data_IF_668281177797
#
_entry.id   IF_668281177797
#
_cell.length_a   1.000
_cell.length_b   1.000
_cell.length_c   1.000
_cell.angle_alpha   90.00
_cell.angle_beta   90.00
_cell.angle_gamma   90.00
#
_symmetry.space_group_name_H-M   'P 1'
#
loop_
_entity.id
_entity.type
_entity.pdbx_description
1 polymer ?
#
# COMPACT_ATOMS: atom_id res chain seq x y z
N UNK A 1 36.20 5.42 -3.99
CA UNK A 1 36.40 3.98 -3.38
C UNK A 1 35.92 3.55 -2.39
N UNK A 2 35.04 2.72 -1.89
CA UNK A 2 34.02 2.45 -0.73
C UNK A 2 35.15 2.30 0.63
N UNK A 3 34.91 2.44 1.76
CA UNK A 3 35.71 1.60 3.07
C UNK A 3 35.54 0.50 2.74
N UNK A 4 36.61 -0.29 3.37
CA UNK A 4 36.31 -1.46 3.76
C UNK A 4 35.42 -2.02 4.94
N UNK A 5 34.14 -2.10 4.67
CA UNK A 5 33.10 -2.58 5.14
C UNK A 5 32.15 -3.96 5.43
N UNK A 6 32.19 -4.49 6.75
CA UNK A 6 31.86 -5.84 7.15
C UNK A 6 30.51 -5.65 6.76
N UNK A 7 30.41 -7.43 7.16
CA UNK A 7 28.31 -7.71 7.08
C UNK A 7 27.45 -7.33 8.63
N UNK A 8 28.90 -7.30 9.16
CA UNK A 8 28.07 -6.87 10.28
C UNK A 8 27.40 -5.21 10.43
N UNK A 9 28.66 -4.76 10.33
CA UNK A 9 28.80 -3.16 10.17
C UNK A 9 27.50 -2.41 8.72
N UNK A 10 27.19 -3.08 7.85
CA UNK A 10 25.77 -3.10 7.20
C UNK A 10 24.93 -3.86 7.58
N UNK A 11 25.08 -4.47 8.57
CA UNK A 11 23.29 -4.69 9.31
C UNK A 11 23.09 -3.79 10.10
N UNK A 12 23.75 -3.04 11.38
CA UNK A 12 24.75 -2.49 11.90
C UNK A 12 23.47 -1.03 11.94
N UNK A 13 24.07 -0.60 10.55
CA UNK A 13 23.95 0.76 10.18
C UNK A 13 22.71 0.52 9.15
N UNK A 14 22.08 -0.33 8.86
CA UNK A 14 20.49 -0.48 8.23
C UNK A 14 19.64 -0.35 9.82
N UNK A 15 19.81 -1.06 10.43
CA UNK A 15 18.87 -1.46 11.68
C UNK A 15 18.98 0.32 12.20
N UNK A 16 20.19 0.71 12.71
CA UNK A 16 20.05 2.26 13.16
C UNK A 16 19.13 3.36 11.78
N UNK A 17 19.56 3.11 11.01
CA UNK A 17 18.13 3.83 9.71
C UNK A 17 17.06 3.59 10.21
N UNK A 18 16.65 2.52 10.22
CA UNK A 18 15.11 1.97 10.32
C UNK A 18 15.06 2.04 11.54
N UNK A 19 15.65 1.99 12.64
CA UNK A 19 15.06 2.16 13.93
C UNK A 19 15.17 3.64 14.50
N UNK A 20 16.35 4.00 14.67
CA UNK A 20 16.60 5.96 15.42
C UNK A 20 17.00 6.97 13.76
N UNK A 21 16.78 6.85 12.56
CA UNK A 21 16.51 7.77 12.50
C UNK A 21 15.89 8.41 12.01
N UNK A 22 15.81 9.78 12.04
CA UNK A 22 14.48 11.21 12.16
C UNK A 22 13.63 10.42 11.10
N UNK A 23 12.55 10.23 10.99
CA UNK A 23 12.01 10.18 9.53
C UNK A 23 10.70 10.60 9.57
N UNK A 24 10.26 12.32 8.67
CA UNK A 24 9.17 12.61 8.27
C UNK A 24 8.09 12.12 7.43
N UNK A 25 8.75 11.43 6.47
CA UNK A 25 8.40 10.39 5.73
C UNK A 25 8.45 9.61 5.33
N UNK A 26 7.86 8.23 4.55
CA UNK A 26 8.33 6.85 4.17
C UNK A 26 9.33 6.99 3.22
N UNK A 27 10.16 7.08 3.04
CA UNK A 27 11.05 7.23 1.85
C UNK A 27 11.91 6.80 2.35
N UNK A 28 12.33 6.90 3.46
CA UNK A 28 13.68 6.12 4.04
C UNK A 28 13.42 4.51 3.77
N UNK A 29 12.23 4.02 4.21
CA UNK A 29 11.80 2.82 3.75
C UNK A 29 11.32 1.97 2.37
N UNK A 30 11.02 3.29 1.74
CA UNK A 30 11.13 2.80 0.31
C UNK A 30 12.53 3.03 -0.64
N UNK A 31 13.65 3.74 -0.42
CA UNK A 31 14.67 3.34 0.16
C UNK A 31 15.07 2.57 0.03
N UNK A 32 14.80 1.70 1.23
CA UNK A 32 15.85 0.06 1.49
C UNK A 32 14.86 -0.53 0.77
N UNK A 33 13.72 -0.98 0.81
CA UNK A 33 13.00 -1.52 -0.04
C UNK A 33 13.77 -1.80 -1.54
N UNK A 34 14.11 -0.52 -2.22
CA UNK A 34 14.71 -0.20 -3.73
C UNK A 34 15.79 -0.89 -3.72
N UNK A 35 16.70 -1.03 -2.66
CA UNK A 35 18.41 -1.63 -2.57
C UNK A 35 18.06 -3.13 -2.47
N UNK A 36 17.56 -3.49 -1.27
CA UNK A 36 16.94 -4.81 -1.47
C UNK A 36 16.05 -5.27 -2.55
N UNK A 37 15.10 -4.70 -3.15
CA UNK A 37 14.47 -5.41 -4.69
C UNK A 37 15.88 -5.52 -5.35
N UNK A 38 16.30 -4.61 -5.97
CA UNK A 38 17.36 -4.44 -6.85
C UNK A 38 18.43 -5.05 -6.89
N UNK A 39 19.08 -5.46 -5.78
CA UNK A 39 20.05 -6.13 -5.59
C UNK A 39 20.17 -7.36 -5.96
N UNK A 40 18.34 -7.92 -5.37
CA UNK A 40 18.17 -9.38 -5.07
C UNK A 40 18.02 -9.35 -6.78
N UNK A 41 17.61 -8.63 -7.68
CA UNK A 41 17.22 -8.97 -9.06
C UNK A 41 18.40 -8.31 -9.85
N UNK A 42 19.65 -8.20 -9.82
CA UNK A 42 20.73 -7.28 -10.78
C UNK A 42 22.04 -8.35 -9.54
N UNK A 43 23.06 -7.75 -10.63
CA UNK A 43 24.43 -8.47 -10.60
C UNK A 43 25.14 -7.08 -9.85
N UNK A 44 26.24 -7.69 -9.52
CA UNK A 44 26.90 -7.03 -8.15
C UNK A 44 28.18 -6.21 -9.35
N UNK A 45 28.01 -6.73 -10.27
CA UNK A 45 28.67 -5.61 -12.02
C UNK A 45 28.16 -4.36 -12.21
N UNK A 46 26.58 -4.41 -11.61
CA UNK A 46 25.64 -3.34 -12.30
C UNK A 46 25.31 -2.28 -11.21
N UNK A 47 26.60 -1.72 -11.21
CA UNK A 47 26.53 -0.91 -9.67
C UNK A 47 26.04 0.60 -10.30
N UNK A 48 25.91 1.18 -11.58
CA UNK A 48 25.07 2.10 -11.20
C UNK A 48 23.64 2.21 -11.57
N UNK A 49 22.84 3.37 -11.39
CA UNK A 49 21.38 3.09 -11.02
C UNK A 49 21.01 4.95 -10.89
N UNK A 50 20.17 4.97 -12.34
CA UNK A 50 19.73 6.32 -12.65
C UNK A 50 18.49 6.39 -11.50
N UNK A 51 18.43 8.03 -10.96
CA UNK A 51 17.30 8.12 -10.50
C UNK A 51 15.79 8.00 -10.94
N UNK A 52 16.37 7.56 -12.51
CA UNK A 52 14.44 7.25 -12.73
C UNK A 52 14.59 6.10 -12.99
N UNK A 53 15.10 4.99 -12.94
CA UNK A 53 15.13 3.52 -11.90
C UNK A 53 14.48 3.83 -10.49
N UNK A 54 15.17 3.94 -10.06
CA UNK A 54 14.50 4.57 -8.45
C UNK A 54 13.19 5.18 -8.07
N UNK A 55 13.46 6.27 -8.84
CA UNK A 55 11.04 6.91 -9.55
C UNK A 55 10.42 5.44 -9.75
N UNK A 56 10.93 4.92 -10.44
CA UNK A 56 10.06 3.76 -10.91
C UNK A 56 9.27 2.55 -10.29
N UNK A 57 10.54 2.15 -9.06
CA UNK A 57 9.97 1.52 -8.04
C UNK A 57 9.65 2.41 -6.58
N UNK A 58 9.88 3.56 -6.64
CA UNK A 58 8.68 4.54 -5.79
C UNK A 58 7.41 4.69 -6.13
N UNK A 59 7.32 4.73 -7.16
CA UNK A 59 6.15 4.60 -8.00
C UNK A 59 5.63 3.80 -7.54
N UNK A 60 5.59 2.04 -8.04
CA UNK A 60 5.35 1.30 -7.52
C UNK A 60 4.96 0.34 -6.75
N UNK A 61 5.71 0.98 -5.18
CA UNK A 61 5.48 0.90 -4.00
C UNK A 61 4.25 1.59 -3.69
N UNK A 62 3.92 3.05 -4.21
CA UNK A 62 3.04 3.98 -4.13
C UNK A 62 1.79 3.84 -4.09
N UNK A 63 2.21 3.36 -5.65
CA UNK A 63 1.02 3.23 -6.28
C UNK A 63 -0.46 2.36 -5.81
N UNK A 64 -0.05 0.89 -5.24
CA UNK A 64 -1.32 0.15 -4.56
C UNK A 64 -1.54 1.01 -3.10
N UNK A 65 -0.92 1.27 -2.44
CA UNK A 65 -0.81 1.76 -1.05
C UNK A 65 -1.73 3.60 -1.16
N UNK A 66 -1.45 4.45 -2.60
CA UNK A 66 -2.62 5.39 -2.94
C UNK A 66 -3.55 4.68 -3.35
N UNK A 67 -3.83 4.56 -4.12
CA UNK A 67 -4.58 4.39 -5.45
C UNK A 67 -6.09 2.82 -5.64
N UNK A 68 -5.18 2.29 -4.67
CA UNK A 68 -6.12 0.78 -3.70
C UNK A 68 -6.72 0.94 -2.66
N UNK A 69 -5.38 1.27 -1.73
CA UNK A 69 -5.89 0.66 -0.38
C UNK A 69 -5.75 1.92 0.71
N UNK A 70 -5.74 3.16 -0.39
CA UNK A 70 -5.95 4.46 0.30
C UNK A 70 -5.37 4.99 1.62
N UNK A 71 -4.17 4.26 1.47
CA UNK A 71 -3.18 4.33 2.84
C UNK A 71 -2.89 6.16 3.46
N UNK A 72 -2.83 6.53 4.59
CA UNK A 72 -2.94 8.09 4.64
C UNK A 72 -1.21 8.00 5.07
N UNK A 73 -0.37 8.63 4.26
CA UNK A 73 1.07 9.25 4.31
C UNK A 73 1.80 10.19 4.84
N UNK A 74 0.09 11.34 5.44
CA UNK A 74 0.35 11.92 6.55
C UNK A 74 -0.75 12.24 7.74
N UNK A 75 -0.42 13.10 8.55
CA UNK A 75 -1.57 13.65 9.72
C UNK A 75 -2.54 14.56 8.90
N UNK A 76 -1.31 15.74 8.46
CA UNK A 76 -2.83 16.71 7.45
C UNK A 76 -1.99 16.72 6.37
N UNK A 77 -3.23 17.21 5.32
CA UNK A 77 -3.18 16.85 3.98
C UNK A 77 -2.36 17.94 3.55
N UNK A 78 -1.59 18.87 3.81
CA UNK A 78 -0.81 20.30 3.53
C UNK A 78 0.78 19.30 3.62
N UNK A 79 0.63 17.98 4.27
CA UNK A 79 1.67 18.04 4.98
C UNK A 79 1.91 16.31 3.72
N UNK A 80 1.25 16.28 2.92
CA UNK A 80 1.51 15.06 1.85
C UNK A 80 2.56 14.51 1.34
N UNK A 81 3.29 13.43 1.71
CA UNK A 81 4.48 13.33 0.39
C UNK A 81 4.45 13.55 -0.89
N UNK A 82 5.33 14.69 -1.56
CA UNK A 82 5.49 14.86 -2.79
C UNK A 82 4.93 13.76 -3.52
N UNK A 83 5.63 12.84 -3.16
CA UNK A 83 5.16 11.12 -3.97
C UNK A 83 3.67 11.05 -3.89
N UNK A 84 2.90 11.54 -3.42
CA UNK A 84 1.24 10.84 -2.88
C UNK A 84 0.38 12.28 -3.64
N UNK A 85 1.03 13.79 -3.99
CA UNK A 85 0.86 14.66 -4.67
C UNK A 85 0.70 14.91 -6.21
N UNK A 86 2.32 13.94 -6.61
CA UNK A 86 2.56 14.17 -8.01
C UNK A 86 1.14 12.74 -8.64
N UNK A 87 1.19 11.58 -7.75
CA UNK A 87 -0.09 10.42 -8.16
C UNK A 87 -1.24 10.91 -8.28
N UNK A 88 -1.38 11.92 -7.17
CA UNK A 88 -2.91 12.66 -7.60
C UNK A 88 -3.38 13.34 -8.68
N UNK A 89 -2.51 13.98 -8.66
CA UNK A 89 -2.28 15.19 -10.19
C UNK A 89 -2.62 14.80 -11.41
N UNK A 90 -1.64 13.46 -11.60
CA UNK A 90 -1.45 12.80 -12.77
C UNK A 90 -3.20 11.57 -13.11
N UNK A 91 -3.34 10.68 -11.76
CA UNK A 91 -4.48 10.18 -11.82
C UNK A 91 -5.65 10.69 -10.99
N UNK A 92 -6.16 11.85 -11.18
CA UNK A 92 -7.46 12.86 -9.84
C UNK A 92 -8.41 11.29 -9.72
N UNK A 93 -8.38 10.79 -10.44
CA UNK A 93 -9.94 9.56 -10.22
C UNK A 93 -9.74 9.13 -8.89
N UNK A 94 -10.97 9.21 -7.96
CA UNK A 94 -10.78 8.58 -6.77
C UNK A 94 -10.48 7.62 -6.47
N UNK A 95 -10.10 6.18 -7.45
CA UNK A 95 -10.45 5.12 -7.61
C UNK A 95 -9.19 4.31 -8.84
N UNK A 96 -8.79 3.85 -8.67
CA UNK A 96 -7.85 2.79 -9.54
C UNK A 96 -7.30 1.59 -9.70
N UNK A 97 -8.31 0.28 -9.54
CA UNK A 97 -7.94 -0.71 -8.85
C UNK A 97 -6.92 -1.76 -9.68
N UNK A 98 -6.54 -1.04 -10.84
CA UNK A 98 -5.14 -2.05 -11.33
C UNK A 98 -4.02 -2.08 -10.71
N UNK A 99 -3.32 -3.05 -11.13
CA UNK A 99 -1.64 -3.08 -11.15
C UNK A 99 -0.91 -2.13 -11.09
N UNK A 100 0.32 -2.07 -10.73
CA UNK A 100 0.96 -1.08 -11.48
C UNK A 100 1.36 -1.42 -12.91
N UNK A 101 1.69 -2.86 -13.18
CA UNK A 101 1.93 -3.17 -14.47
C UNK A 101 1.08 -2.85 -15.44
N UNK A 102 -0.42 -3.17 -14.91
CA UNK A 102 -1.48 -2.63 -15.93
C UNK A 102 -1.81 -1.21 -16.17
N UNK A 103 -1.61 -0.34 -15.06
CA UNK A 103 -1.41 0.75 -15.53
C UNK A 103 -0.51 1.88 -16.23
N UNK A 104 0.37 0.89 -16.11
CA UNK A 104 1.73 1.17 -17.28
C UNK A 104 1.69 0.66 -18.55
N UNK A 105 0.72 -0.48 -18.87
CA UNK A 105 -0.04 -0.41 -20.29
C UNK A 105 -0.56 0.50 -20.98
N UNK A 106 -1.35 0.84 -19.86
CA UNK A 106 -3.13 1.47 -20.08
C UNK A 106 -2.71 3.18 -20.43
N UNK A 107 -1.90 3.66 -19.42
CA UNK A 107 -1.53 4.94 -19.07
C UNK A 107 -0.33 5.56 -19.12
N UNK A 108 0.71 5.10 -19.95
CA UNK A 108 2.17 4.58 -20.03
C UNK A 108 2.50 6.31 -20.37
N UNK A 109 2.31 6.88 -20.99
CA UNK A 109 2.54 8.63 -20.35
C UNK A 109 2.22 9.04 -19.45
N UNK A 110 1.13 9.30 -18.44
CA UNK A 110 1.35 9.54 -17.04
C UNK A 110 2.12 9.01 -16.52
N UNK A 111 2.45 7.79 -16.37
CA UNK A 111 3.30 7.11 -15.57
C UNK A 111 4.95 7.62 -15.89
N UNK A 112 5.22 7.91 -17.08
CA UNK A 112 6.18 8.31 -17.12
C UNK A 112 6.48 9.66 -16.75
N UNK A 113 5.29 10.43 -17.14
CA UNK A 113 5.39 12.18 -16.01
C UNK A 113 5.36 12.03 -14.54
N UNK A 114 4.71 10.69 -14.35
CA UNK A 114 5.14 10.29 -12.55
C UNK A 114 6.50 10.31 -11.93
N UNK A 115 6.93 9.24 -12.98
CA UNK A 115 8.16 9.12 -12.69
C UNK A 115 9.35 10.31 -13.02
N UNK A 116 9.40 11.37 -13.82
CA UNK A 116 10.21 12.55 -14.07
C UNK A 116 10.06 13.51 -13.00
N UNK A 117 8.55 13.68 -12.79
CA UNK A 117 8.35 14.31 -11.62
C UNK A 117 9.22 13.78 -10.05
N UNK A 118 9.02 12.54 -9.63
CA UNK A 118 9.35 11.64 -8.65
C UNK A 118 10.70 12.32 -8.79
N UNK A 119 11.74 11.79 -9.52
CA UNK A 119 13.26 11.80 -10.28
C UNK A 119 13.50 13.69 -9.52
N UNK A 120 12.74 14.04 -9.79
CA UNK A 120 13.41 15.55 -9.49
C UNK A 120 12.80 16.16 -8.30
N UNK A 121 11.85 15.80 -7.93
CA UNK A 121 11.55 16.03 -6.61
C UNK A 121 11.83 15.33 -5.04
N UNK A 122 11.40 14.13 -5.23
CA UNK A 122 11.77 13.45 -3.97
C UNK A 122 12.93 12.78 -3.41
N UNK A 123 13.84 12.93 -4.38
CA UNK A 123 15.30 12.29 -4.24
C UNK A 123 16.26 13.20 -3.26
N UNK A 124 16.24 14.45 -3.54
CA UNK A 124 17.14 15.33 -2.80
C UNK A 124 17.35 15.30 -1.56
N UNK A 125 16.63 15.04 -0.49
CA UNK A 125 16.70 15.12 1.27
C UNK A 125 16.91 13.70 1.10
N UNK A 126 15.76 12.37 0.95
CA UNK A 126 16.32 10.95 1.06
C UNK A 126 17.90 10.56 0.77
N UNK A 127 18.32 11.26 -0.34
CA UNK A 127 19.83 10.48 -0.95
C UNK A 127 20.40 10.52 0.00
N UNK A 128 21.18 11.76 0.73
CA UNK A 128 21.79 11.83 1.45
C UNK A 128 21.60 11.51 3.19
N UNK A 129 20.48 12.03 3.56
CA UNK A 129 19.73 11.54 4.38
C UNK A 129 19.65 10.03 4.82
N UNK A 130 19.61 9.03 4.19
CA UNK A 130 19.37 7.79 3.97
C UNK A 130 20.69 7.23 5.21
N UNK A 131 21.52 7.39 4.64
CA UNK A 131 22.77 6.92 4.90
C UNK A 131 23.79 8.10 6.23
N UNK A 132 22.46 8.74 6.56
CA UNK A 132 22.87 9.75 8.22
C UNK A 132 22.58 9.10 9.24
N UNK A 133 23.26 8.51 10.24
CA UNK A 133 23.03 7.80 10.98
C UNK A 133 23.66 8.45 12.56
N UNK A 134 22.79 7.95 13.46
CA UNK A 134 23.16 8.97 14.73
C UNK A 134 24.40 8.44 15.57
N UNK A 135 25.26 9.20 15.78
CA UNK A 135 26.53 8.84 16.34
C UNK A 135 26.87 9.40 17.92
N UNK A 136 26.53 9.45 18.73
CA UNK A 136 26.76 9.62 20.05
C UNK A 136 25.44 11.01 19.95
N UNK A 137 25.81 12.36 20.27
CA UNK A 137 25.54 13.27 20.31
C UNK A 137 25.10 13.99 18.73
N UNK A 138 26.07 13.87 17.94
CA UNK A 138 26.19 14.12 16.53
C UNK A 138 25.70 13.13 15.52
N UNK A 139 25.11 13.47 14.03
CA UNK A 139 24.77 12.17 12.96
C UNK A 139 26.17 12.93 12.07
N UNK A 140 26.05 11.33 11.45
CA UNK A 140 27.41 11.32 10.70
C UNK A 140 26.83 10.89 9.34
N UNK A 141 27.47 11.10 8.32
CA UNK A 141 26.64 10.63 6.78
C UNK A 141 28.24 9.88 6.70
N UNK A 142 27.59 7.80 6.46
CA UNK A 142 28.80 6.76 6.02
C UNK A 142 29.05 6.49 4.77
N UNK A 143 28.29 6.66 4.25
CA UNK A 143 28.39 6.39 2.42
C UNK A 143 28.43 4.88 2.16
N UNK A 144 28.46 4.14 3.19
CA UNK A 144 29.08 2.44 3.04
C UNK A 144 28.11 1.65 2.01
N UNK A 145 26.62 2.22 1.45
CA UNK A 145 25.71 1.61 0.76
C UNK A 145 25.71 1.63 -0.20
N UNK A 146 26.21 3.00 -1.00
CA UNK A 146 26.35 3.38 -2.07
C UNK A 146 26.54 5.42 -2.19
N UNK A 147 27.09 5.35 -3.30
CA UNK A 147 27.80 6.93 -3.34
C UNK A 147 26.81 7.80 -4.66
N UNK A 148 27.32 9.13 -4.22
CA UNK A 148 26.33 9.86 -5.11
C UNK A 148 27.19 10.85 -4.97
N UNK A 149 26.61 11.74 -5.85
CA UNK A 149 27.51 13.84 -6.26
C UNK A 149 26.09 14.62 -5.49
N UNK A 150 26.62 15.50 -4.81
CA UNK A 150 26.29 17.01 -4.78
C UNK A 150 26.24 17.80 -5.97
N UNK A 151 25.04 18.02 -6.47
CA UNK A 151 24.86 19.18 -7.53
C UNK A 151 25.37 20.61 -6.83
N UNK A 152 24.78 20.45 -5.60
CA UNK A 152 24.87 21.88 -5.10
C UNK A 152 24.56 22.09 -3.39
N UNK A 153 25.78 22.24 -2.76
CA UNK A 153 25.57 22.71 -0.75
C UNK A 153 25.32 23.62 -0.41
N UNK A 154 23.96 24.21 -0.40
CA UNK A 154 23.71 25.50 0.23
C UNK A 154 24.10 25.65 1.72
N UNK A 155 24.04 24.68 2.43
CA UNK A 155 24.77 24.52 4.03
C UNK A 155 24.60 23.05 4.57
N UNK A 156 24.81 22.77 5.85
CA UNK A 156 24.65 21.28 6.20
C UNK A 156 23.58 21.07 6.37
N UNK A 157 21.85 21.27 6.37
CA UNK A 157 20.82 21.08 6.48
C UNK A 157 20.24 21.50 5.11
N UNK A 158 20.34 21.95 4.12
CA UNK A 158 19.98 21.93 2.49
C UNK A 158 20.71 21.98 1.75
N UNK A 159 20.94 20.71 1.03
CA UNK A 159 21.82 19.78 0.11
C UNK A 159 21.27 19.86 -1.17
N UNK A 160 21.62 19.48 -2.39
CA UNK A 160 20.79 19.31 -3.65
C UNK A 160 21.97 18.29 -4.32
N UNK A 161 21.37 16.97 -4.45
CA UNK A 161 21.81 15.59 -4.82
C UNK A 161 21.78 16.00 -6.49
N UNK A 162 23.05 16.12 -7.59
CA UNK A 162 23.05 15.44 -9.10
C UNK A 162 22.45 14.37 -9.34
N UNK A 163 20.75 14.70 -9.83
CA UNK A 163 20.09 13.63 -10.18
C UNK A 163 19.93 13.12 -11.69
N UNK A 164 21.07 13.84 -12.57
CA UNK A 164 21.94 12.96 -13.80
C UNK A 164 22.66 12.28 -13.87
N UNK A 165 23.61 12.25 -12.48
CA UNK A 165 24.43 11.21 -12.13
C UNK A 165 24.19 10.09 -11.53
N UNK A 166 22.88 9.91 -11.30
CA UNK A 166 22.68 8.64 -10.56
C UNK A 166 23.55 8.56 -9.09
N UNK A 167 23.10 6.95 -8.44
CA UNK A 167 23.75 6.44 -7.38
C UNK A 167 24.90 5.15 -8.15
N UNK A 168 25.92 5.24 -7.35
CA UNK A 168 26.59 4.31 -7.44
C UNK A 168 26.64 3.07 -6.29
N UNK A 169 26.47 1.53 -6.36
CA UNK A 169 26.08 0.98 -5.44
C UNK A 169 27.23 0.51 -5.11
N UNK A 170 27.96 0.09 -3.59
CA UNK A 170 28.74 -0.71 -3.20
C UNK A 170 28.49 -2.14 -3.47
N UNK A 171 29.75 -2.30 -4.34
CA UNK A 171 29.13 -4.11 -5.01
C UNK A 171 29.03 -5.28 -3.57
N UNK A 172 29.71 -4.89 -2.45
CA UNK A 172 30.25 -5.85 -0.88
C UNK A 172 28.77 -5.43 -0.99
N UNK A 173 28.28 -4.33 -0.63
CA UNK A 173 26.45 -4.02 0.19
C UNK A 173 26.15 -4.64 -0.70
N UNK A 174 25.66 -4.41 -2.08
CA UNK A 174 25.10 -5.01 -3.03
C UNK A 174 25.15 -6.90 -2.39
N UNK A 175 25.88 -7.68 -2.50
CA UNK A 175 26.10 -8.99 -1.96
C UNK A 175 25.67 -9.36 -0.53
N UNK A 176 25.44 -8.55 0.35
CA UNK A 176 25.18 -8.28 1.38
C UNK A 176 23.60 -8.24 1.21
N UNK A 177 23.18 -7.43 1.05
CA UNK A 177 21.91 -7.36 0.69
C UNK A 177 20.80 -8.31 0.13
N UNK A 178 21.82 -8.86 -1.04
CA UNK A 178 21.39 -10.44 -1.82
C UNK A 178 21.34 -11.44 -0.99
N UNK A 179 22.42 -11.73 -0.05
CA UNK A 179 22.56 -12.79 0.77
C UNK A 179 21.80 -12.81 2.08
N UNK A 180 21.43 -11.67 2.73
CA UNK A 180 20.31 -11.65 3.83
C UNK A 180 18.87 -10.98 3.38
N UNK A 181 18.91 -10.84 1.91
CA UNK A 181 17.52 -10.21 1.56
C UNK A 181 15.93 -11.01 2.16
N UNK A 182 15.76 -12.34 2.53
CA UNK A 182 14.50 -12.35 3.02
C UNK A 182 14.62 -11.94 4.79
N UNK A 183 15.68 -11.99 5.03
CA UNK A 183 15.40 -11.18 6.47
C UNK A 183 15.09 -10.12 6.72
N UNK A 184 16.14 -9.07 5.62
CA UNK A 184 16.05 -7.37 5.58
C UNK A 184 14.62 -6.87 4.87
N UNK A 185 14.41 -7.73 4.51
CA UNK A 185 12.95 -7.54 3.79
C UNK A 185 11.82 -7.62 4.89
N UNK A 186 11.91 -8.44 5.61
CA UNK A 186 11.11 -8.85 6.45
C UNK A 186 11.21 -7.41 7.95
N UNK A 187 12.80 -6.72 7.95
CA UNK A 187 12.29 -5.60 8.87
C UNK A 187 12.30 -4.55 8.17
N UNK A 188 12.55 -4.51 6.78
CA UNK A 188 11.97 -2.69 6.37
C UNK A 188 10.40 -2.76 6.46
N UNK A 189 9.62 -4.27 6.21
CA UNK A 189 8.07 -4.24 6.01
C UNK A 189 7.80 -3.99 7.32
N UNK A 190 8.27 -4.90 8.65
CA UNK A 190 7.85 -4.60 9.90
C UNK A 190 8.38 -2.59 10.23
N UNK A 191 9.15 -2.27 10.12
CA UNK A 191 9.42 -0.51 10.51
C UNK A 191 8.57 -0.10 9.36
N UNK A 192 8.18 -0.40 8.18
CA UNK A 192 7.40 0.64 7.53
C UNK A 192 5.97 0.17 7.91
N UNK A 193 5.86 -0.69 8.18
CA UNK A 193 4.05 -1.10 8.32
C UNK A 193 3.85 -0.39 10.44
N UNK A 194 5.18 -0.30 11.31
CA UNK A 194 5.19 0.35 12.31
C UNK A 194 4.85 1.77 11.87
N UNK A 195 5.74 2.65 11.36
CA UNK A 195 5.33 3.66 10.87
C UNK A 195 4.58 4.28 10.52
N UNK A 196 3.37 3.63 9.41
CA UNK A 196 1.88 3.52 8.67
C UNK A 196 1.45 3.54 9.62
N UNK A 197 1.48 2.92 10.94
CA UNK A 197 0.69 2.02 11.61
C UNK A 197 -0.14 3.49 12.29
N UNK A 198 0.66 4.44 12.53
CA UNK A 198 0.47 5.61 13.43
C UNK A 198 -0.57 6.60 12.81
N UNK A 199 -0.64 6.50 11.56
CA UNK A 199 -1.88 7.35 10.36
C UNK A 199 -2.76 6.77 10.26
N UNK A 200 -2.34 4.99 9.89
CA UNK A 200 -3.29 4.23 9.60
C UNK A 200 -4.22 3.46 10.47
N UNK A 201 -4.44 3.78 12.05
CA UNK A 201 -5.14 2.77 12.94
C UNK A 201 -6.45 2.35 12.64
N UNK A 202 -6.71 1.28 13.13
CA UNK A 202 -7.61 0.43 12.40
C UNK A 202 -8.40 -0.08 11.07
N UNK A 203 -6.68 0.02 10.39
CA UNK A 203 -7.02 -0.65 8.80
C UNK A 203 -6.69 -1.59 8.85
N UNK A 204 -7.86 -2.88 8.34
CA UNK A 204 -7.06 -3.79 8.57
C UNK A 204 -6.41 -4.42 7.26
N UNK A 205 -5.09 -6.00 7.71
CA UNK A 205 -4.79 -6.27 7.14
C UNK A 205 -3.56 -5.19 6.64
N UNK A 206 -2.72 -4.26 7.29
CA UNK A 206 -2.08 -3.29 6.87
C UNK A 206 -0.43 -3.60 6.62
N UNK A 207 0.07 -4.97 6.77
CA UNK A 207 1.22 -5.37 6.40
C UNK A 207 1.12 -5.65 5.05
N UNK A 208 0.30 -6.88 4.22
CA UNK A 208 0.18 -7.01 2.73
C UNK A 208 -0.48 -5.83 1.90
N UNK A 209 -0.68 -4.79 2.31
CA UNK A 209 -1.16 -3.38 1.83
C UNK A 209 0.08 -2.77 1.88
N UNK A 210 1.09 -2.76 2.66
CA UNK A 210 2.51 -2.04 2.69
C UNK A 210 3.29 -2.67 1.94
N UNK A 211 3.59 -4.35 1.65
CA UNK A 211 4.15 -4.90 1.02
C UNK A 211 4.09 -4.53 -0.60
N UNK A 212 3.26 -4.25 -0.57
CA UNK A 212 2.68 -3.69 -2.56
C UNK A 212 2.38 -5.25 -3.54
N UNK A 213 2.10 -6.15 -1.99
CA UNK A 213 1.32 -7.22 -2.92
C UNK A 213 0.00 -7.28 -3.24
N UNK A 214 -0.50 -7.58 -4.55
CA UNK A 214 -1.88 -7.52 -4.81
C UNK A 214 -2.71 -8.58 -3.42
N UNK A 215 -3.63 -8.55 -3.04
CA UNK A 215 -4.11 -9.53 -1.97
C UNK A 215 -4.94 -10.08 -3.15
N UNK A 216 -4.57 -11.32 -2.45
CA UNK A 216 -5.13 -12.87 -3.58
C UNK A 216 -6.43 -12.52 -3.02
N UNK A 217 -7.55 -12.01 -4.09
CA UNK A 217 -8.75 -12.58 -4.39
C UNK A 217 -9.02 -14.09 -5.03
N UNK A 218 -10.16 -14.85 -4.37
CA UNK A 218 -10.59 -15.58 -4.36
C UNK A 218 -11.94 -15.18 -5.24
N UNK A 219 -12.31 -16.47 -5.73
CA UNK A 219 -13.96 -17.10 -7.35
C UNK A 219 -14.31 -17.07 -5.95
N UNK A 220 -15.67 -15.44 -5.63
CA UNK A 220 -16.47 -15.67 -4.93
C UNK A 220 -17.67 -16.05 -5.24
N UNK A 221 -17.54 -16.83 -6.50
CA UNK A 221 -18.55 -18.00 -7.04
C UNK A 221 -18.88 -18.67 -6.28
N UNK A 222 -17.65 -19.28 -5.06
CA UNK A 222 -18.06 -20.32 -4.84
C UNK A 222 -19.05 -19.97 -3.23
N UNK A 223 -18.98 -18.98 -2.92
CA UNK A 223 -20.21 -18.81 -2.19
C UNK A 223 -21.17 -18.42 -2.15
N UNK A 224 -21.99 -18.70 -3.56
CA UNK A 224 -22.95 -18.36 -3.85
C UNK A 224 -24.29 -19.31 -3.44
N UNK A 225 -23.61 -20.74 -3.48
CA UNK A 225 -24.53 -21.63 -2.84
C UNK A 225 -24.59 -21.38 -0.83
N UNK A 226 -23.80 -20.92 -0.55
CA UNK A 226 -23.94 -20.45 0.80
C UNK A 226 -25.06 -19.24 1.04
N UNK A 227 -24.97 -18.33 0.12
CA UNK A 227 -26.00 -17.11 -0.03
C UNK A 227 -27.60 -17.76 -0.96
N UNK A 228 -27.32 -18.90 -1.08
CA UNK A 228 -28.61 -19.28 -2.12
C UNK A 228 -29.81 -18.75 -1.73
N UNK A 229 -30.44 -18.73 -0.23
CA UNK A 229 -31.45 -18.42 0.23
C UNK A 229 -31.93 -17.19 -0.18
N UNK A 230 -31.06 -16.25 -0.22
CA UNK A 230 -31.37 -14.51 -0.80
C UNK A 230 -31.98 -15.12 -2.36
N UNK A 231 -33.02 -14.57 -2.07
CA UNK A 231 -33.70 -14.53 -4.05
C UNK A 231 -33.95 -13.52 -4.33
N UNK A 232 -33.65 -12.06 -3.86
CA UNK A 232 -33.90 -10.66 -4.09
C UNK A 232 -32.59 -10.19 -4.18
N UNK A 233 -32.14 -9.26 -4.75
CA UNK A 233 -30.90 -8.42 -4.98
C UNK A 233 -30.54 -7.64 -3.64
N UNK A 234 -29.67 -7.36 -2.48
CA UNK A 234 -29.52 -6.77 -1.59
C UNK A 234 -30.17 -5.34 -1.57
N UNK A 235 -29.48 -4.84 -2.77
CA UNK A 235 -29.36 -3.02 -3.34
C UNK A 235 -31.02 -3.22 -3.53
N UNK A 236 -31.60 -3.41 -4.74
CA UNK A 236 -32.46 -3.27 -5.47
C UNK A 236 -33.69 -4.47 -5.25
N UNK A 237 -33.89 -4.83 -4.07
CA UNK A 237 -34.42 -5.80 -4.08
C UNK A 237 -35.15 -6.87 -5.07
N UNK A 238 -35.17 -6.63 -6.33
CA UNK A 238 -35.57 -7.24 -7.47
C UNK A 238 -35.06 -8.75 -7.47
N UNK A 239 -35.68 -9.39 -8.12
CA UNK A 239 -35.79 -10.91 -8.00
C UNK A 239 -34.26 -11.28 -8.32
N UNK A 240 -33.40 -12.35 -8.31
CA UNK A 240 -32.66 -12.49 -8.68
C UNK A 240 -32.43 -12.87 -9.79
N UNK A 241 -31.79 -12.89 -10.93
CA UNK A 241 -31.74 -13.93 -12.21
C UNK A 241 -30.90 -14.97 -11.93
N UNK A 242 -31.70 -16.64 -12.24
CA UNK A 242 -30.74 -17.75 -12.16
C UNK A 242 -29.49 -17.43 -12.66
N UNK A 243 -29.58 -16.71 -13.86
CA UNK A 243 -28.41 -16.68 -14.99
C UNK A 243 -27.25 -16.18 -14.26
N UNK A 244 -25.89 -17.49 -14.35
CA UNK A 244 -25.00 -17.34 -13.73
C UNK A 244 -24.11 -15.52 -13.70
N UNK A 245 -24.45 -15.18 -14.82
CA UNK A 245 -23.91 -13.63 -15.17
C UNK A 245 -24.35 -12.52 -14.22
N UNK A 246 -25.90 -12.92 -13.79
CA UNK A 246 -26.52 -11.44 -13.23
C UNK A 246 -26.45 -11.53 -12.00
N UNK A 247 -26.38 -12.45 -11.24
CA UNK A 247 -25.63 -12.33 -9.82
C UNK A 247 -24.33 -12.76 -9.93
N UNK A 248 -24.23 -11.56 -8.77
CA UNK A 248 -22.81 -11.76 -8.34
C UNK A 248 -22.86 -11.53 -6.44
N UNK A 249 -21.81 -12.07 -5.90
CA UNK A 249 -21.32 -12.17 -4.29
C UNK A 249 -20.61 -10.95 -4.51
N UNK A 250 -21.07 -10.19 -3.35
CA UNK A 250 -20.38 -8.60 -3.60
C UNK A 250 -20.37 -8.25 -2.50
N UNK A 251 -19.02 -7.68 -1.49
CA UNK A 251 -18.41 -7.33 -0.51
C UNK A 251 -19.48 -6.18 -0.30
N UNK A 252 -20.15 -5.92 0.74
CA UNK A 252 -21.10 -4.45 1.39
C UNK A 252 -19.88 -3.37 1.81
N UNK A 253 -18.38 -3.75 3.05
CA UNK A 253 -17.62 -2.92 2.41
C UNK A 253 -16.55 -3.46 1.86
N UNK A 254 -16.06 -2.13 1.11
CA UNK A 254 -15.29 -2.28 0.18
C UNK A 254 -13.83 -3.46 0.14
N UNK A 255 -13.66 -4.80 -0.64
CA UNK A 255 -12.58 -5.59 -0.54
C UNK A 255 -11.33 -5.05 -0.61
N UNK A 256 -10.95 -3.63 -1.32
CA UNK A 256 -9.56 -3.10 -1.27
C UNK A 256 -9.52 -2.00 0.51
N UNK A 257 -10.62 -2.19 1.16
CA UNK A 257 -10.62 -1.94 2.71
C UNK A 257 -10.14 -3.21 3.31
N UNK A 258 -10.75 -3.87 3.54
CA UNK A 258 -11.02 -4.85 4.53
C UNK A 258 -10.13 -5.98 3.94
N UNK A 259 -9.05 -6.32 2.96
CA UNK A 259 -8.25 -6.99 2.36
C UNK A 259 -8.57 -8.47 2.73
N UNK A 260 -9.76 -8.99 2.97
CA UNK A 260 -10.12 -10.81 3.02
C UNK A 260 -11.20 -10.76 2.34
N UNK A 261 -11.27 -12.10 2.30
CA UNK A 261 -12.55 -12.26 1.49
C UNK A 261 -13.55 -13.20 2.44
N UNK A 262 -14.38 -12.86 3.34
CA UNK A 262 -14.95 -13.31 4.56
C UNK A 262 -16.76 -13.14 3.85
N UNK A 263 -17.13 -13.75 4.50
CA UNK A 263 -18.64 -13.55 4.29
C UNK A 263 -19.98 -13.15 5.33
N UNK A 264 -19.32 -12.92 6.30
CA UNK A 264 -19.91 -11.48 7.25
C UNK A 264 -20.14 -10.45 6.34
N UNK A 265 -19.31 -9.96 5.57
CA UNK A 265 -19.71 -8.97 4.13
C UNK A 265 -20.19 -9.71 3.22
N UNK A 266 -20.62 -10.34 2.68
CA UNK A 266 -21.04 -10.86 1.51
C UNK A 266 -22.43 -10.86 1.36
N UNK A 267 -23.28 -10.29 -0.04
CA UNK A 267 -24.56 -10.07 -0.29
C UNK A 267 -24.55 -11.04 -1.21
N UNK A 268 -25.88 -11.27 -1.69
CA UNK A 268 -26.01 -11.30 -3.57
C UNK A 268 -26.80 -9.78 -3.74
N UNK A 269 -25.94 -9.14 -5.01
CA UNK A 269 -26.58 -8.12 -5.69
C UNK A 269 -26.79 -8.74 -7.18
N UNK A 270 -27.67 -7.60 -7.80
CA UNK A 270 -27.59 -8.33 -9.57
C UNK A 270 -26.70 -6.91 -9.87
N UNK A 271 -26.21 -7.39 -11.27
CA UNK A 271 -24.80 -6.73 -12.23
C UNK A 271 -25.01 -5.42 -12.04
N UNK A 272 -26.47 -4.92 -12.10
CA UNK A 272 -26.55 -3.18 -12.05
C UNK A 272 -26.39 -2.53 -10.95
N UNK A 273 -26.54 -3.21 -9.94
CA UNK A 273 -26.15 -3.06 -8.35
C UNK A 273 -24.42 -2.90 -7.67
N UNK A 274 -24.37 -4.36 -8.71
CA UNK A 274 -22.50 -3.93 -8.28
C UNK A 274 -21.54 -3.26 -9.13
N UNK A 275 -22.30 -2.88 -10.25
CA UNK A 275 -21.58 -2.16 -11.38
C UNK A 275 -21.33 -0.63 -10.86
N UNK A 276 -22.73 -0.14 -10.21
CA UNK A 276 -22.98 0.95 -9.62
C UNK A 276 -21.98 1.19 -8.26
N UNK A 277 -21.97 0.23 -7.50
CA UNK A 277 -21.44 0.22 -6.52
C UNK A 277 -20.10 0.34 -6.49
N UNK A 278 -19.12 -0.04 -7.34
CA UNK A 278 -17.93 -0.13 -8.04
C UNK A 278 -16.48 -0.40 -6.78
N UNK A 279 -16.66 -1.20 -5.71
CA UNK A 279 -16.07 -0.78 -4.59
C UNK A 279 -16.18 0.81 -3.83
N UNK A 280 -16.94 1.30 -3.75
CA UNK A 280 -17.77 2.62 -2.95
C UNK A 280 -18.39 2.13 -1.48
N UNK A 281 -18.81 2.93 -0.67
CA UNK A 281 -19.57 2.11 0.28
C UNK A 281 -20.90 2.54 -0.02
N UNK A 282 -22.20 1.95 0.36
CA UNK A 282 -23.20 2.24 0.04
C UNK A 282 -24.09 2.96 1.28
N UNK A 283 -24.63 3.31 0.75
CA UNK A 283 -25.50 4.11 1.65
C UNK A 283 -25.97 3.18 3.65
N UNK A 284 -25.90 4.09 4.32
CA UNK A 284 -26.11 3.37 5.76
C UNK A 284 -26.88 2.68 5.96
N UNK A 285 -27.94 2.76 5.11
CA UNK A 285 -29.28 1.96 5.57
C UNK A 285 -28.60 0.30 4.84
N UNK A 286 -27.85 0.02 4.01
CA UNK A 286 -27.46 -1.03 3.86
C UNK A 286 -26.34 -1.79 4.40
N UNK A 287 -25.45 -0.98 5.07
CA UNK A 287 -25.25 -1.64 6.68
C UNK A 287 -25.85 -2.46 7.73
N UNK A 288 -26.70 -1.51 8.22
CA UNK A 288 -27.82 -2.02 9.00
C UNK A 288 -28.35 -3.38 8.50
N UNK A 289 -29.30 -3.20 7.33
CA UNK A 289 -29.59 -4.48 6.51
C UNK A 289 -28.16 -5.45 6.65
N UNK A 290 -27.19 -5.12 6.60
CA UNK A 290 -26.27 -6.63 6.48
C UNK A 290 -26.29 -7.05 7.90
N UNK A 291 -25.66 -6.26 9.23
CA UNK A 291 -25.78 -6.20 10.48
C UNK A 291 -26.82 -7.23 10.79
N UNK A 292 -28.45 -6.74 10.55
CA UNK A 292 -29.76 -7.15 11.03
C UNK A 292 -29.95 -8.97 10.12
N UNK A 293 -28.99 -8.89 9.13
CA UNK A 293 -29.25 -10.34 8.54
C UNK A 293 -28.11 -11.41 8.75
N UNK A 294 -27.09 -10.90 9.21
CA UNK A 294 -25.86 -11.55 10.15
C UNK A 294 -26.51 -11.87 11.49
N UNK A 295 -27.02 -11.40 12.09
CA UNK A 295 -27.92 -11.60 13.41
C UNK A 295 -28.77 -13.23 13.41
N UNK A 296 -29.70 -12.44 11.91
CA UNK A 296 -30.82 -13.67 12.03
C UNK A 296 -30.15 -14.72 11.53
N UNK A 297 -29.44 -14.97 10.71
CA UNK A 297 -28.85 -15.45 9.33
C UNK A 297 -27.88 -16.51 10.21
N UNK A 298 -27.33 -16.36 10.88
CA UNK A 298 -25.53 -16.58 11.75
C UNK A 298 -25.60 -18.42 11.43
N UNK A 299 -26.80 -18.63 12.09
CA UNK A 299 -26.83 -20.87 12.10
C UNK A 299 -27.32 -21.18 10.57
N UNK A 300 -28.25 -20.19 9.44
CA UNK A 300 -28.51 -20.66 8.44
C UNK A 300 -27.90 -20.19 7.07
N UNK A 301 -26.55 -19.42 6.86
CA UNK A 301 -25.87 -19.34 6.25
C UNK A 301 -24.58 -20.16 6.40
N UNK A 302 -24.26 -20.91 5.68
CA UNK A 302 -23.17 -21.75 5.82
C UNK A 302 -21.77 -21.26 6.05
N UNK A 303 -20.89 -21.36 7.00
CA UNK A 303 -20.01 -20.52 7.38
C UNK A 303 -19.79 -19.18 8.18
N UNK A 304 -21.02 -18.21 8.43
CA UNK A 304 -21.22 -17.52 8.62
C UNK A 304 -20.62 -17.21 10.18
N UNK A 305 -21.54 -17.89 10.81
CA UNK A 305 -21.44 -18.00 12.51
C UNK A 305 -19.68 -17.83 12.47
N UNK A 306 -18.77 -19.06 12.42
CA UNK A 306 -17.62 -18.81 12.63
C UNK A 306 -16.54 -17.50 11.82
N UNK A 307 -18.07 -17.16 10.69
CA UNK A 307 -16.97 -15.71 10.22
C UNK A 307 -17.29 -14.49 11.75
N UNK A 308 -18.53 -14.23 11.97
CA UNK A 308 -18.72 -13.35 13.38
C UNK A 308 -18.28 -14.31 14.21
N UNK A 309 -17.60 -15.23 14.64
CA UNK A 309 -16.44 -14.92 15.40
C UNK A 309 -15.21 -14.94 15.58
N UNK A 310 -14.97 -15.01 14.33
CA UNK A 310 -13.24 -13.99 14.20
C UNK A 310 -13.33 -13.02 14.10
N UNK A 311 -14.76 -11.80 14.38
CA UNK A 311 -14.63 -11.00 14.34
C UNK A 311 -15.05 -10.50 15.64
N UNK A 312 -14.78 -11.39 16.86
CA UNK A 312 -15.01 -11.36 18.07
C UNK A 312 -16.93 -11.62 18.92
N UNK A 313 -16.51 -10.67 19.93
CA UNK A 313 -18.15 -10.91 20.33
C UNK A 313 -19.16 -9.64 20.44
N UNK A 314 -18.32 -8.63 20.01
CA UNK A 314 -18.89 -6.99 19.41
C UNK A 314 -18.66 -6.77 18.08
N UNK A 315 -18.93 -7.87 17.25
CA UNK A 315 -18.93 -8.12 15.22
C UNK A 315 -19.71 -7.14 15.25
N UNK A 316 -20.92 -6.33 15.75
CA UNK A 316 -21.80 -5.58 14.68
C UNK A 316 -21.06 -4.01 15.52
N UNK A 317 -20.41 -4.00 16.09
CA UNK A 317 -19.57 -2.72 16.21
C UNK A 317 -18.29 -2.68 15.23
N UNK A 318 -17.85 -3.92 15.10
CA UNK A 318 -16.49 -4.22 14.22
C UNK A 318 -16.88 -3.72 12.94
N UNK A 319 -17.93 -4.48 12.67
CA UNK A 319 -18.54 -4.05 10.98
C UNK A 319 -19.21 -2.69 10.64
N UNK A 320 -19.51 -1.88 11.88
CA UNK A 320 -20.11 -0.23 11.91
C UNK A 320 -18.49 0.37 11.86
N UNK A 321 -17.10 0.01 12.37
CA UNK A 321 -16.21 0.66 12.60
C UNK A 321 -15.33 0.34 11.60
N UNK A 322 -15.55 -0.69 10.70
CA UNK A 322 -14.96 -1.38 9.38
C UNK A 322 -15.51 0.41 8.64
N UNK A 323 -16.71 0.11 8.49
CA UNK A 323 -17.32 0.65 7.10
C UNK A 323 -17.02 2.44 7.43
N UNK A 324 -17.05 3.19 8.94
CA UNK A 324 -16.58 4.37 9.39
C UNK A 324 -15.19 4.28 9.19
N UNK A 325 -14.12 3.51 9.04
CA UNK A 325 -12.74 3.68 8.64
C UNK A 325 -12.63 3.96 7.35
N UNK A 326 -12.74 2.87 6.64
CA UNK A 326 -13.14 2.93 4.91
C UNK A 326 -13.52 4.64 4.50
N UNK A 327 -14.79 5.11 4.97
CA UNK A 327 -15.22 6.37 4.78
C UNK A 327 -14.10 7.17 5.07
N UNK A 328 -13.12 7.11 6.26
CA UNK A 328 -12.46 7.74 6.73
C UNK A 328 -11.06 8.06 6.10
N UNK A 329 -11.04 7.05 5.41
CA UNK A 329 -9.95 6.85 4.43
C UNK A 329 -10.15 7.07 3.25
N UNK A 330 -10.99 7.95 2.35
CA UNK A 330 -11.69 8.11 1.66
C UNK A 330 -12.57 7.11 0.56
N UNK A 331 -13.04 6.10 1.01
CA UNK A 331 -14.16 5.45 -0.03
C UNK A 331 -14.70 6.46 -0.15
N UNK A 332 -15.54 6.25 -1.14
CA UNK A 332 -16.80 7.34 -1.62
C UNK A 332 -18.54 6.52 -0.80
N UNK A 333 -19.47 7.38 -0.76
CA UNK A 333 -20.30 6.87 0.12
C UNK A 333 -21.18 7.20 -0.61
N UNK A 334 -22.18 6.31 -1.70
CA UNK A 334 -23.27 6.64 -2.56
C UNK A 334 -24.07 7.22 -2.08
N UNK A 335 -24.60 8.27 -2.64
CA UNK A 335 -25.85 9.13 -2.25
C UNK A 335 -27.03 7.78 -2.48
N UNK A 336 -27.33 7.30 -3.27
CA UNK A 336 -28.23 5.79 -3.68
C UNK A 336 -27.78 4.58 -4.47
N UNK A 337 -28.40 3.88 -3.72
CA UNK A 337 -28.21 2.93 -4.64
C UNK A 337 -29.59 2.35 -4.97
N UNK A 338 -30.21 1.83 -6.37
CA UNK A 338 -31.48 1.08 -6.48
C UNK A 338 -31.87 0.42 -5.29
#
# INVERSE_FOLDING_TARGET
>A
MFPVTTDEEFFKTLMNILDLSAKDNAYKFAFAKFLLEYCNSHNETETHVDFSTIAKYFLEYYWLQECKYKLRQAHQVSKKPEIIKIIQREFPKSYYPQSFQKIMEIEPEKIQRCIEKIKKKCFHNVTWRFQKIKYGRTNKEIRIFFDYKYARIIHKNKKFIDLDNGINLNPKAMSFFKRYNPALNKAVILEWTRFSEILNKDVPKLIPKIEGKLTKRIDLGKFKKALKKQKRCFYCNNKLSSAPRQTHVEHVIPFDFIAEDNIWNFVLACQGCNLMKQGSLPPKKFLGDLIKRNKICGGKIDGLKESLEILGAGWEKSINDNYVNAKSHGYAVLRSIP
#
